data_IF_141842950289
#
_entry.id   IF_141842950289
#
_cell.length_a   1.000
_cell.length_b   1.000
_cell.length_c   1.000
_cell.angle_alpha   90.00
_cell.angle_beta   90.00
_cell.angle_gamma   90.00
#
_symmetry.space_group_name_H-M   'P 1'
#
loop_
_entity.id
_entity.type
_entity.pdbx_description
1 polymer ?
#
# COMPACT_ATOMS: atom_id res chain seq x y z
N UNK A 1 0.46 26.33 -9.11
CA UNK A 1 0.27 24.64 -8.16
C UNK A 1 1.19 23.87 -9.00
N UNK A 2 2.46 23.72 -8.14
CA UNK A 2 3.39 22.45 -8.88
C UNK A 2 2.70 21.13 -8.78
N UNK A 3 2.87 20.72 -10.32
CA UNK A 3 2.44 18.96 -10.12
C UNK A 3 3.11 18.31 -9.14
N UNK A 4 2.55 18.03 -8.34
CA UNK A 4 2.73 17.04 -6.98
C UNK A 4 2.63 15.48 -7.78
N UNK A 5 3.68 15.52 -8.67
CA UNK A 5 3.84 13.80 -9.12
C UNK A 5 4.51 13.08 -8.15
N UNK A 6 4.39 11.49 -8.34
CA UNK A 6 5.02 10.81 -7.38
C UNK A 6 6.20 10.60 -7.90
N UNK A 7 7.85 11.01 -7.54
CA UNK A 7 8.85 10.25 -7.92
C UNK A 7 9.19 8.73 -8.45
N UNK A 8 8.32 8.67 -9.32
CA UNK A 8 8.31 6.70 -9.51
C UNK A 8 9.09 5.98 -9.14
N UNK A 9 10.83 6.60 -9.75
CA UNK A 9 11.97 6.29 -9.84
C UNK A 9 12.47 6.12 -7.71
N UNK A 10 12.17 6.56 -7.32
CA UNK A 10 12.10 7.10 -5.89
C UNK A 10 11.41 6.32 -5.28
N UNK A 11 10.03 5.99 -5.57
CA UNK A 11 9.44 5.18 -4.95
C UNK A 11 9.71 3.55 -5.25
N UNK A 12 10.21 3.13 -6.54
CA UNK A 12 10.86 1.75 -6.48
C UNK A 12 12.12 2.13 -6.10
N UNK A 13 13.11 2.94 -5.97
CA UNK A 13 14.26 3.06 -4.65
C UNK A 13 14.28 2.67 -3.51
N UNK A 14 12.65 3.09 -3.13
CA UNK A 14 12.36 3.16 -1.43
C UNK A 14 11.74 1.54 -1.33
N UNK A 15 11.46 1.12 -2.10
CA UNK A 15 11.26 -0.43 -2.19
C UNK A 15 12.13 -1.48 -2.50
N UNK A 16 12.32 -2.56 -1.63
CA UNK A 16 14.01 -3.09 -1.77
C UNK A 16 13.65 -4.48 -2.77
N UNK A 17 13.41 -3.80 -4.25
CA UNK A 17 12.94 -5.14 -5.19
C UNK A 17 13.30 -6.23 -5.04
N UNK A 18 14.86 -6.26 -4.99
CA UNK A 18 15.76 -7.52 -4.81
C UNK A 18 15.36 -8.63 -3.76
N UNK A 19 15.00 -7.68 -2.62
CA UNK A 19 14.57 -8.49 -1.11
C UNK A 19 13.29 -8.55 -1.11
N UNK A 20 12.33 -7.85 -2.18
CA UNK A 20 11.02 -8.83 -2.60
C UNK A 20 11.04 -9.81 -3.16
N UNK A 21 11.75 -9.51 -4.16
CA UNK A 21 11.88 -10.87 -5.01
C UNK A 21 12.10 -12.69 -4.77
N UNK A 22 13.99 -12.58 -4.09
CA UNK A 22 14.99 -13.16 -3.38
C UNK A 22 14.19 -13.60 -2.11
N UNK A 23 13.20 -13.26 -1.02
CA UNK A 23 12.93 -13.15 0.41
C UNK A 23 11.79 -13.27 0.40
N UNK A 24 11.17 -12.41 0.39
CA UNK A 24 10.03 -11.90 0.71
C UNK A 24 8.55 -13.12 -0.26
N UNK A 25 8.58 -12.83 -1.67
CA UNK A 25 7.65 -13.51 -2.37
C UNK A 25 7.89 -14.69 -2.02
N UNK A 26 9.44 -15.13 -2.15
CA UNK A 26 9.34 -16.83 -1.88
C UNK A 26 8.60 -17.63 -0.53
N UNK A 27 8.98 -16.69 0.62
CA UNK A 27 8.62 -17.13 1.73
C UNK A 27 7.37 -16.98 2.19
N UNK A 28 6.21 -15.89 1.61
CA UNK A 28 5.17 -15.97 1.35
C UNK A 28 4.28 -17.13 0.44
N UNK A 29 4.96 -16.98 -0.63
CA UNK A 29 4.22 -18.08 -1.52
C UNK A 29 4.52 -19.97 -0.92
N UNK A 30 5.28 -19.99 0.15
CA UNK A 30 5.04 -21.02 0.61
C UNK A 30 3.77 -21.52 1.74
N UNK A 31 3.80 -20.10 2.13
CA UNK A 31 2.21 -20.81 3.01
C UNK A 31 0.75 -20.22 1.67
N UNK A 32 0.71 -20.12 0.53
CA UNK A 32 -0.34 -19.25 -0.08
C UNK A 32 -0.75 -20.21 -1.08
N UNK A 33 -1.99 -20.68 -1.00
CA UNK A 33 -2.53 -21.94 -2.00
C UNK A 33 -2.35 -21.28 -3.20
N UNK A 34 -2.45 -19.95 -3.74
CA UNK A 34 -2.00 -19.29 -4.64
C UNK A 34 -0.71 -18.01 -4.42
N UNK A 35 0.65 -18.66 -5.66
CA UNK A 35 1.50 -17.48 -5.68
C UNK A 35 1.68 -15.88 -5.99
N UNK A 36 2.14 -15.14 -5.33
CA UNK A 36 1.79 -14.00 -5.47
C UNK A 36 3.12 -13.61 -6.84
N UNK A 37 2.75 -12.51 -7.16
CA UNK A 37 3.60 -12.10 -8.26
C UNK A 37 3.75 -10.88 -7.45
N UNK A 38 5.11 -10.53 -8.55
CA UNK A 38 5.91 -8.95 -7.92
C UNK A 38 4.72 -7.75 -7.76
N UNK A 39 3.70 -7.57 -8.82
CA UNK A 39 2.62 -6.90 -9.48
C UNK A 39 1.64 -6.64 -8.31
N UNK A 40 1.14 -7.88 -7.80
CA UNK A 40 0.15 -8.55 -6.78
C UNK A 40 0.76 -7.96 -5.15
N UNK A 41 2.32 -8.16 -4.99
CA UNK A 41 2.80 -7.59 -4.10
C UNK A 41 2.67 -6.12 -4.01
N UNK A 42 2.82 -5.18 -4.90
CA UNK A 42 2.98 -3.54 -4.86
C UNK A 42 1.20 -3.29 -4.76
N UNK A 43 0.31 -3.85 -5.53
CA UNK A 43 -1.14 -3.91 -4.89
C UNK A 43 -1.44 -3.85 -3.62
N UNK A 44 -0.89 -5.07 -2.81
CA UNK A 44 -1.02 -4.97 -1.61
C UNK A 44 -0.32 -3.90 -0.90
N UNK A 45 0.55 -3.34 -1.45
CA UNK A 45 1.70 -2.38 -0.34
C UNK A 45 0.45 -0.87 -0.56
N UNK A 46 -0.10 -1.19 -1.88
CA UNK A 46 -0.84 0.09 -2.16
C UNK A 46 -2.19 0.52 -1.21
N UNK A 47 -3.00 -0.68 -0.87
CA UNK A 47 -3.36 -0.80 -0.11
C UNK A 47 -3.30 -0.73 1.16
N UNK A 48 -2.33 -0.72 1.83
CA UNK A 48 -1.98 -0.43 2.87
C UNK A 48 -1.75 1.08 3.30
N UNK A 49 -1.35 1.74 2.32
CA UNK A 49 -0.33 2.91 2.08
C UNK A 49 -1.77 4.06 2.33
N UNK A 50 -2.66 3.49 1.32
CA UNK A 50 -4.35 3.98 0.94
C UNK A 50 -4.86 4.18 2.55
N UNK A 51 -4.93 3.14 3.59
CA UNK A 51 -5.40 2.90 4.75
C UNK A 51 -5.07 3.36 5.84
N UNK A 52 -3.29 3.92 5.42
CA UNK A 52 -2.70 4.25 6.66
C UNK A 52 -3.36 6.08 6.28
N UNK A 53 -3.60 6.31 5.09
CA UNK A 53 -4.61 8.13 4.62
C UNK A 53 -5.63 8.07 5.66
N UNK A 54 -6.02 7.69 6.45
CA UNK A 54 -7.25 7.84 6.88
C UNK A 54 -7.34 6.80 8.18
N UNK A 55 -6.34 8.43 9.27
CA UNK A 55 -6.16 7.76 10.87
C UNK A 55 -7.23 7.89 11.49
N UNK A 56 -7.73 6.62 12.45
CA UNK A 56 -9.16 6.63 12.90
C UNK A 56 -10.10 5.55 12.21
N UNK A 57 -9.93 4.78 10.97
CA UNK A 57 -10.07 3.85 10.38
C UNK A 57 -9.73 2.68 10.42
N UNK A 58 -9.33 1.98 11.71
CA UNK A 58 -8.42 0.66 11.75
C UNK A 58 -9.26 -0.56 11.45
N UNK A 59 -10.18 -0.92 11.10
CA UNK A 59 -11.11 -1.83 11.04
C UNK A 59 -10.92 -1.91 9.32
N UNK A 60 -10.57 -2.82 9.09
CA UNK A 60 -9.94 -3.29 7.90
C UNK A 60 -11.33 -4.02 7.13
N UNK A 61 -12.06 -4.36 7.95
CA UNK A 61 -13.62 -5.18 6.83
C UNK A 61 -14.44 -4.10 6.10
N UNK A 62 -14.46 -3.22 6.83
CA UNK A 62 -15.19 -1.91 5.79
C UNK A 62 -14.65 -1.66 4.60
N UNK A 63 -13.36 -1.88 4.26
CA UNK A 63 -12.50 -1.33 2.95
C UNK A 63 -13.49 -2.12 1.90
N UNK A 64 -13.57 -3.11 1.77
CA UNK A 64 -14.09 -4.20 1.08
C UNK A 64 -15.85 -3.71 0.68
N UNK A 65 -16.84 -2.83 1.44
CA UNK A 65 -18.27 -3.26 1.36
C UNK A 65 -18.14 -3.08 -0.52
N UNK A 66 -19.45 -3.41 -0.77
CA UNK A 66 -20.14 -3.52 -2.12
C UNK A 66 -20.94 -2.09 -2.42
N UNK A 67 -22.01 -1.81 -1.04
CA UNK A 67 -22.70 -0.79 -1.67
C UNK A 67 -22.48 0.05 -2.04
N UNK A 68 -23.43 1.00 -2.78
CA UNK A 68 -23.16 2.68 -3.35
C UNK A 68 -22.85 3.11 -1.96
N UNK A 69 -21.88 3.83 -1.43
CA UNK A 69 -21.38 4.66 -0.86
C UNK A 69 -22.61 5.64 0.16
N UNK A 70 -23.59 5.75 1.18
CA UNK A 70 -23.77 7.09 1.10
C UNK A 70 -22.44 7.66 1.37
N UNK A 71 -22.99 9.11 1.12
CA UNK A 71 -21.76 10.08 1.51
C UNK A 71 -21.59 10.22 3.30
N UNK A 72 -22.87 9.98 4.06
CA UNK A 72 -21.94 9.92 5.39
C UNK A 72 -21.34 8.57 5.79
N UNK A 73 -21.50 7.61 5.19
CA UNK A 73 -20.85 6.35 5.50
C UNK A 73 -19.70 6.24 5.44
N UNK A 74 -18.74 7.56 4.98
CA UNK A 74 -17.01 7.72 4.95
C UNK A 74 -15.67 7.16 3.45
N UNK A 75 -15.02 6.66 4.06
CA UNK A 75 -14.17 6.69 3.25
C UNK A 75 -13.25 5.15 3.48
N UNK A 76 -12.78 4.29 2.99
CA UNK A 76 -13.13 4.30 1.24
C UNK A 76 -13.36 2.43 1.50
N UNK A 77 -14.73 2.29 1.15
CA UNK A 77 -15.18 0.82 1.32
C UNK A 77 -14.83 -0.01 -0.30
N UNK A 78 -14.30 0.58 -1.42
CA UNK A 78 -14.06 -0.28 -2.64
C UNK A 78 -12.71 -1.17 -3.23
N UNK A 79 -12.15 -1.11 -2.23
CA UNK A 79 -10.68 -1.90 -2.37
C UNK A 79 -10.38 -3.12 -3.24
N UNK A 80 -12.28 -3.44 -3.33
CA UNK A 80 -12.86 -4.78 -4.08
C UNK A 80 -12.06 -4.83 -5.49
N UNK A 81 -12.08 -3.61 -6.04
CA UNK A 81 -11.63 -2.89 -7.41
C UNK A 81 -9.72 -3.70 -7.64
N UNK A 82 -8.80 -3.50 -6.70
CA UNK A 82 -8.01 -3.86 -6.85
C UNK A 82 -7.73 -4.94 -6.36
N UNK A 83 -7.68 -5.73 -5.28
CA UNK A 83 -7.66 -6.72 -4.69
C UNK A 83 -9.00 -6.96 -3.74
N UNK A 84 -8.82 -8.74 -3.70
CA UNK A 84 -10.24 -9.03 -2.83
C UNK A 84 -10.08 -8.99 -1.50
N UNK A 85 -10.87 -8.63 -0.49
CA UNK A 85 -10.57 -8.94 1.13
C UNK A 85 -10.05 -10.67 1.16
N UNK A 86 -10.55 -11.50 0.82
CA UNK A 86 -9.98 -12.74 1.13
C UNK A 86 -8.20 -12.84 0.76
N UNK A 87 -7.62 -11.96 -0.41
CA UNK A 87 -6.33 -12.01 -0.66
C UNK A 87 -6.08 -11.22 -0.01
N UNK A 88 -6.34 -10.12 0.31
CA UNK A 88 -5.30 -8.98 1.32
C UNK A 88 -5.12 -9.64 2.56
N UNK A 89 -5.99 -10.49 3.23
CA UNK A 89 -6.20 -11.08 4.43
C UNK A 89 -4.72 -12.20 4.48
N UNK A 90 -5.18 -13.32 3.39
CA UNK A 90 -4.14 -14.32 3.33
C UNK A 90 -2.57 -13.88 2.80
N UNK A 91 -2.61 -12.69 2.02
CA UNK A 91 -1.30 -11.77 2.00
C UNK A 91 -0.65 -11.23 3.33
N UNK A 92 -1.14 -10.82 4.67
CA UNK A 92 -1.04 -9.97 5.58
C UNK A 92 -0.22 -10.99 6.74
N UNK A 93 -1.11 -12.51 6.23
CA UNK A 93 -0.78 -13.52 6.71
C UNK A 93 0.55 -14.47 6.06
N UNK A 94 0.33 -14.21 5.08
CA UNK A 94 1.64 -14.88 4.71
C UNK A 94 2.92 -13.92 4.49
N UNK A 95 3.19 -12.62 4.31
CA UNK A 95 3.97 -11.62 4.26
C UNK A 95 4.61 -11.45 5.60
N UNK A 96 5.57 -11.91 6.17
CA UNK A 96 6.48 -12.00 7.18
C UNK A 96 7.58 -11.31 7.37
N UNK A 97 7.43 -9.99 7.64
CA UNK A 97 8.74 -8.73 7.77
C UNK A 97 9.47 -9.41 9.23
N UNK A 98 10.27 -9.83 9.53
CA UNK A 98 10.78 -9.63 10.32
C UNK A 98 10.19 -9.40 11.92
N UNK A 99 9.62 -9.39 13.13
CA UNK A 99 9.10 -9.58 14.06
C UNK A 99 8.54 -7.94 13.88
N UNK A 100 8.29 -7.05 13.05
CA UNK A 100 7.41 -5.90 12.84
C UNK A 100 6.85 -5.65 12.45
N UNK A 101 5.88 -4.43 12.62
CA UNK A 101 4.21 -4.66 11.86
C UNK A 101 4.57 -4.22 10.48
N UNK A 102 3.54 -4.83 9.62
CA UNK A 102 3.50 -4.22 7.87
C UNK A 102 3.16 -2.88 8.22
N UNK A 103 2.75 -2.20 8.77
CA UNK A 103 2.22 -1.35 9.43
C UNK A 103 3.53 0.02 9.21
N UNK A 104 4.60 -0.27 10.11
CA UNK A 104 6.49 -0.29 9.93
C UNK A 104 7.13 0.11 8.89
N UNK A 105 6.60 -1.33 8.36
CA UNK A 105 7.33 -0.89 6.93
C UNK A 105 6.98 -0.17 5.98
N UNK A 106 5.52 0.27 6.04
CA UNK A 106 4.29 0.85 4.85
C UNK A 106 4.91 2.57 5.39
N UNK A 107 5.23 2.69 7.00
CA UNK A 107 5.87 3.97 7.33
C UNK A 107 6.67 4.44 6.58
N UNK A 108 8.14 3.57 7.04
CA UNK A 108 9.17 3.32 6.51
C UNK A 108 9.12 4.19 4.76
N UNK A 109 8.90 2.77 4.19
CA UNK A 109 9.08 3.68 2.99
C UNK A 109 7.57 4.45 2.13
N UNK A 110 6.55 5.25 3.35
CA UNK A 110 6.34 6.41 3.09
C UNK A 110 7.58 7.71 3.57
N UNK A 111 7.93 7.46 4.35
CA UNK A 111 8.95 8.15 4.87
C UNK A 111 10.32 8.55 4.09
N UNK A 112 10.54 7.50 3.09
CA UNK A 112 11.61 8.00 2.59
C UNK A 112 11.18 8.46 1.51
N UNK A 113 9.97 8.18 0.65
CA UNK A 113 9.36 8.91 -0.47
C UNK A 113 8.86 10.45 -0.37
N UNK A 114 8.25 10.82 1.29
CA UNK A 114 8.29 12.23 1.89
C UNK A 114 9.14 12.92 1.76
N UNK A 115 10.37 12.49 2.70
CA UNK A 115 11.64 13.65 3.01
C UNK A 115 12.14 14.23 1.81
N UNK A 116 12.27 13.34 0.58
CA UNK A 116 12.50 13.82 -0.36
C UNK A 116 11.82 15.15 -1.29
N UNK A 117 10.69 14.60 -1.06
CA UNK A 117 9.24 15.27 -1.65
C UNK A 117 9.02 16.79 -1.04
N UNK A 118 9.11 16.25 0.42
CA UNK A 118 8.56 17.37 1.55
C UNK A 118 9.27 17.78 2.50
N UNK A 119 10.29 17.19 3.04
CA UNK A 119 10.95 17.68 4.04
C UNK A 119 10.35 18.10 5.13
N UNK A 120 10.45 19.58 5.79
CA UNK A 120 9.41 20.09 7.20
C UNK A 120 8.35 20.44 6.75
N UNK A 121 7.30 20.01 5.52
CA UNK A 121 6.08 19.78 5.57
C UNK A 121 5.35 19.84 6.51
N UNK A 122 4.08 20.50 6.11
CA UNK A 122 2.64 19.93 7.25
C UNK A 122 2.34 18.44 7.14
N UNK A 123 1.32 18.26 8.31
CA UNK A 123 0.75 16.69 8.18
C UNK A 123 0.16 16.22 7.22
N UNK A 124 -0.93 17.49 6.95
CA UNK A 124 -2.21 17.81 5.56
C UNK A 124 -1.20 17.26 4.21
N UNK A 125 0.12 17.97 3.57
CA UNK A 125 0.59 18.03 2.59
C UNK A 125 1.13 16.63 2.62
N UNK A 126 1.33 15.88 3.70
CA UNK A 126 2.58 14.54 3.94
C UNK A 126 1.22 13.63 4.09
N UNK A 127 -0.02 14.01 3.95
CA UNK A 127 -1.19 12.84 3.82
C UNK A 127 -1.75 12.86 1.90
N UNK A 128 -1.46 14.59 1.83
CA UNK A 128 -1.96 14.64 0.24
C UNK A 128 -0.69 13.79 -0.42
N UNK A 129 0.48 13.99 -0.64
CA UNK A 129 1.40 12.78 -0.77
C UNK A 129 1.41 11.20 -0.53
N UNK A 130 1.05 10.88 0.55
CA UNK A 130 0.71 9.31 0.79
C UNK A 130 -0.31 9.01 -0.21
N UNK A 131 -1.25 9.68 -0.65
CA UNK A 131 -2.59 9.21 -1.37
C UNK A 131 -2.32 9.44 -2.86
N UNK A 132 -0.83 9.61 -3.11
CA UNK A 132 -0.48 9.84 -4.46
C UNK A 132 0.12 8.41 -4.49
N UNK A 133 1.36 8.40 -3.69
CA UNK A 133 1.93 7.35 -3.21
C UNK A 133 1.09 5.84 -4.04
N UNK A 134 -0.15 5.75 -2.74
CA UNK A 134 -1.51 4.84 -2.53
C UNK A 134 -1.50 4.82 -4.10
N UNK A 135 -2.18 5.71 -4.16
CA UNK A 135 -2.75 5.65 -6.27
C UNK A 135 -2.19 4.94 -7.32
N UNK A 136 -0.65 5.28 -7.20
CA UNK A 136 0.28 4.68 -7.84
C UNK A 136 0.46 3.37 -7.99
N UNK A 137 0.55 3.03 -6.94
CA UNK A 137 0.99 1.70 -5.91
C UNK A 137 -0.22 0.56 -6.61
N UNK A 138 -1.82 0.81 -6.40
CA UNK A 138 -2.42 0.34 -7.05
C UNK A 138 -3.55 0.79 -8.89
N UNK A 139 -2.34 1.44 -9.22
CA UNK A 139 -2.92 1.64 -11.00
C UNK A 139 -1.49 1.27 -11.88
N UNK A 140 -0.18 2.24 -11.45
CA UNK A 140 0.33 1.85 -12.17
C UNK A 140 1.77 0.51 -11.33
N UNK A 141 1.26 -0.51 -11.76
CA UNK A 141 2.42 -1.91 -11.28
C UNK A 141 3.37 -2.60 -12.29
N UNK A 142 4.49 -2.21 -12.10
CA UNK A 142 5.42 -3.00 -13.05
C UNK A 142 4.76 -4.29 -13.29
N UNK A 143 4.20 -4.51 -14.29
CA UNK A 143 3.88 -6.09 -15.43
C UNK A 143 2.64 -6.03 -16.06
N UNK A 144 3.20 -5.50 -17.26
CA UNK A 144 2.79 -6.36 -18.27
C UNK A 144 4.04 -7.82 -18.73
#
# INVERSE_FOLDING_TARGET
>A
MEDQSVNLDLLRRAIPEDLVKISIIPIANDKLARKITLKEFYIWLGCHVFISCFPGFEELEPWWSKPPKDMFDGPPFRMGEFMSKYRFFALNSAIRLNDGDILEFVERICSVVEQDALGNKSRCEKLGYRKLIAKELLTNTPGA
#
